data_IF_405211120131
#
_entry.id   IF_405211120131
#
_cell.length_a   1.000
_cell.length_b   1.000
_cell.length_c   1.000
_cell.angle_alpha   90.00
_cell.angle_beta   90.00
_cell.angle_gamma   90.00
#
_symmetry.space_group_name_H-M   'P 1'
#
loop_
_entity.id
_entity.type
_entity.pdbx_description
1 polymer ?
#
# COMPACT_ATOMS: atom_id res chain seq x y z
N UNK A 1 -5.58 16.28 -8.91
CA UNK A 1 -4.38 15.30 -8.48
C UNK A 1 -3.85 16.36 -7.14
N UNK A 2 -4.60 15.66 -5.91
CA UNK A 2 -4.38 16.38 -4.66
C UNK A 2 -4.30 15.16 -3.36
N UNK A 3 -3.50 15.15 -2.70
CA UNK A 3 -3.00 14.20 -1.64
C UNK A 3 -3.56 14.93 -0.01
N UNK A 4 -4.88 14.20 -0.01
CA UNK A 4 -5.43 15.12 1.48
C UNK A 4 -4.52 14.95 2.68
N UNK A 5 -3.46 13.57 2.72
CA UNK A 5 -3.03 13.31 4.31
C UNK A 5 -1.69 14.38 4.37
N UNK A 6 -1.67 15.11 3.28
CA UNK A 6 -0.54 16.22 3.59
C UNK A 6 -1.27 17.27 2.59
N UNK A 7 -2.52 17.64 2.27
CA UNK A 7 -2.72 18.98 1.95
C UNK A 7 -2.05 19.32 0.77
N UNK A 8 -1.86 18.08 -0.44
CA UNK A 8 -0.44 19.09 -1.27
C UNK A 8 -1.38 18.47 -2.48
N UNK A 9 -1.65 20.08 -3.54
CA UNK A 9 -2.24 19.54 -4.51
C UNK A 9 -0.77 19.09 -5.34
N UNK A 10 -0.76 19.14 -6.84
CA UNK A 10 0.42 18.77 -7.98
C UNK A 10 0.58 20.29 -7.88
N UNK A 11 1.80 20.61 -8.39
CA UNK A 11 2.04 21.85 -8.80
C UNK A 11 2.80 21.64 -10.20
N UNK A 12 2.52 23.04 -11.01
CA UNK A 12 3.49 22.61 -12.00
C UNK A 12 4.58 23.55 -12.26
N UNK A 13 5.40 23.60 -12.30
CA UNK A 13 6.96 24.41 -11.74
C UNK A 13 7.33 24.67 -13.42
N UNK A 14 7.03 23.99 -14.01
CA UNK A 14 7.38 24.44 -15.81
C UNK A 14 6.39 24.68 -16.63
N UNK A 15 6.00 25.57 -17.19
CA UNK A 15 4.65 25.23 -18.16
C UNK A 15 5.24 25.09 -19.81
N UNK A 16 6.39 25.35 -19.75
CA UNK A 16 7.06 25.64 -21.61
C UNK A 16 6.57 23.48 -21.72
N UNK A 17 6.86 22.66 -21.05
CA UNK A 17 6.94 21.59 -20.98
C UNK A 17 6.05 20.48 -20.95
N UNK A 18 4.30 21.16 -21.20
CA UNK A 18 3.26 20.80 -20.99
C UNK A 18 3.03 19.44 -22.15
N UNK A 19 3.14 20.47 -23.53
CA UNK A 19 3.60 19.49 -24.33
C UNK A 19 3.88 17.99 -24.31
N UNK A 20 5.16 18.38 -23.99
CA UNK A 20 6.32 17.47 -23.95
C UNK A 20 5.69 15.85 -23.22
N UNK A 21 5.10 16.58 -21.86
CA UNK A 21 4.04 15.32 -21.27
C UNK A 21 3.27 14.26 -21.91
N UNK A 22 2.79 14.71 -23.13
CA UNK A 22 2.02 13.75 -23.55
C UNK A 22 2.86 12.93 -24.68
N UNK A 23 4.07 13.07 -24.76
CA UNK A 23 4.91 12.10 -25.92
C UNK A 23 6.52 11.22 -24.78
N UNK A 24 5.65 11.62 -23.87
CA UNK A 24 7.13 10.21 -22.68
C UNK A 24 6.77 8.77 -22.83
N UNK A 25 7.41 8.33 -22.97
CA UNK A 25 7.71 6.82 -23.92
C UNK A 25 7.83 5.75 -22.48
N UNK A 26 8.95 6.19 -21.57
CA UNK A 26 9.77 5.78 -20.72
C UNK A 26 9.55 6.72 -18.87
N UNK A 27 9.32 5.96 -18.21
CA UNK A 27 9.06 6.56 -16.36
C UNK A 27 10.38 5.70 -16.24
N UNK A 28 11.53 6.80 -15.75
CA UNK A 28 12.42 6.56 -14.62
C UNK A 28 11.68 6.19 -13.45
N UNK A 29 11.95 5.98 -12.27
CA UNK A 29 11.25 5.52 -10.58
C UNK A 29 12.40 5.33 -9.73
N UNK A 30 12.46 6.36 -9.13
CA UNK A 30 13.23 5.52 -7.64
C UNK A 30 12.34 5.14 -7.31
N UNK A 31 13.42 3.45 -6.05
CA UNK A 31 12.27 2.83 -5.51
C UNK A 31 12.25 3.50 -4.14
N UNK A 32 12.83 3.90 -3.50
CA UNK A 32 12.68 4.44 -2.19
C UNK A 32 12.29 5.65 -1.84
N UNK A 33 11.04 6.39 -1.70
CA UNK A 33 10.35 7.71 -0.80
C UNK A 33 9.43 7.96 -2.55
N UNK A 34 9.30 6.53 -3.28
CA UNK A 34 9.07 6.73 -4.44
C UNK A 34 7.82 6.05 -4.56
N UNK A 35 7.94 4.54 -5.17
CA UNK A 35 7.79 3.39 -5.29
C UNK A 35 7.30 2.99 -3.57
N UNK A 36 8.10 2.97 -2.24
CA UNK A 36 7.78 2.28 -1.29
C UNK A 36 7.85 3.71 -0.21
N UNK A 37 6.93 3.20 1.17
CA UNK A 37 7.50 4.12 1.73
C UNK A 37 8.27 3.43 2.97
N UNK A 38 8.76 4.61 3.71
CA UNK A 38 9.79 4.07 4.93
C UNK A 38 8.91 2.86 5.61
N UNK A 39 8.66 2.58 5.38
CA UNK A 39 7.41 1.63 6.90
C UNK A 39 7.95 0.28 6.56
N UNK A 40 8.07 -0.45 7.04
CA UNK A 40 8.80 -2.32 7.03
C UNK A 40 7.78 -2.90 7.79
N UNK A 41 6.78 -3.50 7.66
CA UNK A 41 5.98 -4.62 8.52
C UNK A 41 6.40 -5.84 8.37
N UNK A 42 6.35 -6.34 9.70
CA UNK A 42 6.76 -7.85 9.21
C UNK A 42 5.39 -8.67 9.23
N UNK A 43 5.61 -9.85 8.10
CA UNK A 43 4.19 -10.02 7.82
C UNK A 43 4.10 -11.32 8.18
N UNK A 44 5.17 -12.30 7.91
CA UNK A 44 4.67 -13.87 7.55
C UNK A 44 6.38 -14.21 7.90
N UNK A 45 6.61 -15.45 9.12
CA UNK A 45 8.07 -16.05 8.98
C UNK A 45 7.60 -18.07 8.95
N UNK A 46 9.16 -18.63 8.52
CA UNK A 46 9.19 -19.83 8.98
C UNK A 46 10.12 -19.98 9.95
N UNK A 47 9.24 -21.08 11.34
CA UNK A 47 10.30 -21.64 12.20
C UNK A 47 10.05 -22.75 12.28
N UNK A 48 11.01 -23.81 12.03
CA UNK A 48 11.33 -25.50 12.10
C UNK A 48 10.34 -25.60 10.93
N UNK A 49 10.63 -25.43 9.76
CA UNK A 49 9.73 -25.59 8.96
C UNK A 49 7.49 -25.53 8.95
N UNK A 50 7.48 -24.43 10.17
CA UNK A 50 6.17 -24.29 10.23
C UNK A 50 5.71 -23.05 9.98
N UNK A 51 5.33 -22.29 9.31
CA UNK A 51 4.62 -21.33 8.63
C UNK A 51 3.89 -20.39 9.40
N UNK A 52 4.20 -19.10 9.61
CA UNK A 52 3.45 -18.65 11.20
C UNK A 52 3.06 -16.99 10.32
N UNK A 53 2.01 -16.02 10.93
CA UNK A 53 1.60 -14.65 10.02
C UNK A 53 0.58 -15.24 9.05
N UNK A 54 0.06 -16.50 8.62
CA UNK A 54 -0.97 -16.74 8.15
C UNK A 54 -2.69 -16.19 9.05
N UNK A 55 -3.65 -16.01 8.61
CA UNK A 55 -4.62 -15.40 9.57
C UNK A 55 -5.51 -16.91 9.84
N UNK A 56 -5.39 -16.77 10.73
CA UNK A 56 -6.10 -18.16 12.07
C UNK A 56 -7.18 -17.71 12.40
N UNK A 57 -8.71 -18.70 12.67
CA UNK A 57 -9.49 -18.69 13.07
C UNK A 57 -9.88 -18.42 14.43
N UNK A 58 -10.45 -18.57 15.56
CA UNK A 58 -10.26 -18.44 16.97
C UNK A 58 -10.17 -19.83 17.33
N UNK A 59 -10.08 -21.14 16.74
CA UNK A 59 -10.29 -22.15 16.95
C UNK A 59 -8.57 -22.63 16.60
N UNK A 60 -7.86 -21.58 15.92
CA UNK A 60 -6.35 -22.02 15.38
C UNK A 60 -6.23 -22.70 14.39
N UNK A 61 -7.40 -22.85 13.25
CA UNK A 61 -7.23 -23.15 12.49
C UNK A 61 -6.95 -22.47 11.17
N UNK A 62 -6.27 -22.61 10.10
CA UNK A 62 -5.69 -21.85 8.56
C UNK A 62 -6.96 -21.00 8.03
N UNK A 63 -7.41 -20.14 8.21
CA UNK A 63 -8.27 -19.38 6.52
C UNK A 63 -7.88 -19.03 5.28
N UNK A 64 -8.42 -20.02 4.55
CA UNK A 64 -8.25 -20.30 3.12
C UNK A 64 -8.77 -19.13 2.75
N UNK A 65 -7.69 -17.66 2.57
CA UNK A 65 -8.50 -16.76 2.06
C UNK A 65 -8.93 -16.74 0.89
N UNK A 66 -10.01 -16.92 0.96
CA UNK A 66 -11.25 -16.39 -0.09
C UNK A 66 -11.08 -15.06 -0.77
N UNK A 67 -10.86 -14.43 -1.87
CA UNK A 67 -10.71 -12.95 -2.99
C UNK A 67 -11.85 -12.38 -1.94
N UNK A 68 -12.85 -12.80 -1.11
CA UNK A 68 -14.13 -11.82 -0.29
C UNK A 68 -13.62 -11.62 0.50
N UNK A 69 -13.21 -11.91 1.74
CA UNK A 69 -13.13 -11.87 2.53
C UNK A 69 -11.40 -10.58 2.88
N UNK A 70 -10.46 -10.60 1.87
CA UNK A 70 -9.48 -9.46 1.75
C UNK A 70 -9.99 -8.02 2.37
N UNK A 71 -11.36 -8.35 1.51
CA UNK A 71 -11.56 -6.35 1.22
C UNK A 71 -12.37 -6.19 2.29
N UNK A 72 -12.73 -7.42 3.21
CA UNK A 72 -13.75 -6.77 4.70
C UNK A 72 -12.64 -6.05 6.02
N UNK A 73 -11.39 -7.10 5.43
CA UNK A 73 -10.25 -6.55 6.74
C UNK A 73 -9.73 -5.36 6.49
N UNK A 74 -9.36 -4.70 4.99
CA UNK A 74 -9.29 -3.80 4.80
C UNK A 74 -10.25 -2.30 5.09
N UNK A 75 -11.04 -2.90 5.20
CA UNK A 75 -12.28 -1.61 5.50
C UNK A 75 -12.08 -1.31 6.91
N UNK A 76 -12.30 -2.59 7.78
CA UNK A 76 -12.48 -2.37 9.40
C UNK A 76 -10.90 -1.84 10.22
N UNK A 77 -9.74 -2.00 9.48
CA UNK A 77 -8.48 -1.27 9.94
C UNK A 77 -8.67 0.18 9.34
N UNK A 78 -9.24 0.71 8.59
CA UNK A 78 -9.03 2.12 8.09
C UNK A 78 -10.00 2.30 9.21
N UNK A 79 -11.25 2.26 9.75
CA UNK A 79 -11.57 3.07 10.69
C UNK A 79 -11.57 2.90 12.10
N UNK A 80 -9.96 1.69 12.45
CA UNK A 80 -9.63 1.79 13.69
C UNK A 80 -8.47 2.95 13.75
N UNK A 81 -8.09 2.95 12.84
CA UNK A 81 -6.81 4.42 12.57
C UNK A 81 -7.66 5.60 12.38
N UNK A 82 -8.86 5.95 12.40
CA UNK A 82 -9.75 7.12 11.89
C UNK A 82 -10.48 7.79 13.13
N UNK A 83 -9.91 6.75 14.73
CA UNK A 83 -10.54 7.69 15.65
C UNK A 83 -8.99 7.67 17.21
N UNK A 84 -7.54 8.74 16.08
CA UNK A 84 -6.76 9.02 17.27
C UNK A 84 -6.05 10.02 16.37
#
# INVERSE_FOLDING_TARGET
>A
MYYDKKDTPAKARTTTLNEELGQIEYIFSDKTGTLTQNIMTFNKCSINGRSYGDPVDSEGNALEVTEEEVEGAVKEKVKHDSFV
#
